data_IF_649908734214
#
_entry.id   IF_649908734214
#
_cell.length_a   1.000
_cell.length_b   1.000
_cell.length_c   1.000
_cell.angle_alpha   90.00
_cell.angle_beta   90.00
_cell.angle_gamma   90.00
#
_symmetry.space_group_name_H-M   'P 1'
#
loop_
_entity.id
_entity.type
_entity.pdbx_description
1 polymer ?
#
# COMPACT_ATOMS: atom_id res chain seq x y z
N UNK A 1 35.76 68.60 -37.70
CA UNK A 1 36.06 67.13 -37.57
C UNK A 1 34.98 66.91 -36.43
N UNK A 2 33.79 66.19 -36.49
CA UNK A 2 33.60 66.15 -35.54
C UNK A 2 33.50 65.18 -34.27
N UNK A 3 33.69 65.07 -33.35
CA UNK A 3 34.71 63.85 -32.03
C UNK A 3 33.14 63.12 -32.43
N UNK A 4 33.81 61.78 -32.22
CA UNK A 4 32.63 60.44 -31.94
C UNK A 4 31.76 60.56 -30.98
N UNK A 5 32.41 61.18 -29.56
CA UNK A 5 31.89 61.90 -28.30
C UNK A 5 30.67 62.84 -28.62
N UNK A 6 31.33 63.99 -29.14
CA UNK A 6 30.14 64.83 -29.63
C UNK A 6 29.03 64.59 -30.65
N UNK A 7 28.95 63.88 -31.31
CA UNK A 7 28.07 63.16 -31.92
C UNK A 7 27.17 61.90 -31.20
N UNK A 8 28.02 61.13 -30.52
CA UNK A 8 27.42 59.91 -29.88
C UNK A 8 26.43 61.13 -28.68
N UNK A 9 26.92 62.18 -28.32
CA UNK A 9 26.34 62.93 -27.12
C UNK A 9 25.10 63.36 -27.62
N UNK A 10 25.12 63.78 -28.98
CA UNK A 10 24.00 64.66 -29.47
C UNK A 10 23.05 63.52 -29.52
N UNK A 11 23.59 62.54 -30.73
CA UNK A 11 22.01 61.34 -30.52
C UNK A 11 21.76 60.70 -29.22
N UNK A 12 22.33 60.45 -28.47
CA UNK A 12 21.67 59.47 -27.08
C UNK A 12 21.48 59.75 -26.03
N UNK A 13 22.13 61.61 -26.31
CA UNK A 13 22.30 62.30 -24.96
C UNK A 13 23.21 61.84 -23.72
N UNK A 14 24.08 60.70 -23.95
CA UNK A 14 25.20 59.97 -23.16
C UNK A 14 26.77 60.11 -23.49
N UNK A 15 27.73 60.14 -22.71
CA UNK A 15 28.88 59.67 -23.34
C UNK A 15 29.21 58.10 -23.85
N UNK A 16 29.70 57.63 -24.95
CA UNK A 16 30.08 56.15 -25.21
C UNK A 16 31.14 55.91 -24.30
N UNK A 17 30.99 54.94 -23.49
CA UNK A 17 32.34 53.55 -23.29
C UNK A 17 33.20 53.43 -23.99
N UNK A 18 34.10 53.70 -23.14
CA UNK A 18 35.91 53.44 -24.38
C UNK A 18 35.66 51.91 -24.89
N UNK A 19 35.12 50.98 -24.89
CA UNK A 19 34.51 49.52 -25.68
C UNK A 19 34.04 49.84 -26.73
N UNK A 20 32.69 51.11 -26.64
CA UNK A 20 31.61 51.02 -27.42
C UNK A 20 32.30 52.13 -28.59
N UNK A 21 33.18 52.77 -27.97
CA UNK A 21 34.03 53.86 -28.72
C UNK A 21 35.23 52.65 -29.90
N UNK A 22 35.82 51.79 -29.35
CA UNK A 22 36.76 50.76 -29.62
C UNK A 22 36.19 50.36 -31.10
N UNK A 23 34.79 49.76 -30.70
CA UNK A 23 34.06 48.80 -31.56
C UNK A 23 33.60 49.85 -32.31
N UNK A 24 33.03 50.60 -32.41
CA UNK A 24 32.57 51.74 -32.86
C UNK A 24 33.56 51.83 -34.69
N UNK A 25 34.67 52.42 -34.08
CA UNK A 25 36.15 52.74 -34.84
C UNK A 25 36.38 51.38 -35.69
N UNK A 26 36.38 49.91 -34.95
CA UNK A 26 36.64 49.21 -35.80
C UNK A 26 35.76 48.79 -36.70
N UNK A 27 34.47 49.19 -36.37
CA UNK A 27 33.46 48.76 -37.89
C UNK A 27 33.03 49.92 -38.83
N UNK A 28 33.63 51.11 -38.24
CA UNK A 28 33.96 52.28 -39.36
C UNK A 28 34.79 52.16 -40.28
N UNK A 29 36.22 51.26 -40.00
CA UNK A 29 37.29 50.95 -40.55
C UNK A 29 37.02 49.91 -41.32
N UNK A 30 36.54 48.96 -40.99
CA UNK A 30 35.70 47.54 -41.96
C UNK A 30 34.66 47.72 -43.06
N UNK A 31 34.05 48.96 -42.63
CA UNK A 31 32.98 49.50 -43.68
C UNK A 31 33.48 50.61 -44.22
N UNK A 32 34.86 50.83 -43.90
CA UNK A 32 35.51 52.33 -44.57
C UNK A 32 34.54 53.70 -44.93
N UNK A 33 33.82 53.98 -43.83
CA UNK A 33 32.71 54.64 -43.37
C UNK A 33 32.96 56.46 -43.10
N UNK A 34 32.86 57.37 -43.59
CA UNK A 34 33.46 58.56 -43.73
C UNK A 34 32.81 59.07 -42.39
N UNK A 35 33.28 60.50 -41.62
CA UNK A 35 32.67 60.63 -40.34
C UNK A 35 31.32 61.52 -40.71
N UNK A 36 31.19 61.87 -41.48
CA UNK A 36 29.71 62.72 -42.39
C UNK A 36 28.51 62.09 -42.84
N UNK A 37 28.96 60.71 -42.59
CA UNK A 37 27.94 60.13 -43.30
C UNK A 37 26.60 59.62 -42.03
N UNK A 38 25.42 59.28 -43.13
CA UNK A 38 23.88 59.25 -42.35
C UNK A 38 24.27 57.54 -41.47
N UNK A 39 25.02 56.75 -42.10
CA UNK A 39 25.53 55.57 -41.54
C UNK A 39 26.10 55.46 -40.40
N UNK A 40 26.84 56.04 -40.25
CA UNK A 40 27.61 56.69 -38.66
C UNK A 40 26.65 56.53 -37.70
N UNK A 41 25.51 57.41 -37.88
CA UNK A 41 24.75 57.90 -36.74
C UNK A 41 23.56 56.30 -36.52
N UNK A 42 23.63 55.86 -37.61
CA UNK A 42 22.61 54.51 -37.43
C UNK A 42 23.78 53.03 -36.70
N UNK A 43 24.98 53.49 -36.83
CA UNK A 43 25.41 52.46 -36.57
C UNK A 43 25.83 52.73 -34.78
N UNK A 44 26.07 54.47 -34.47
CA UNK A 44 25.94 54.53 -33.19
C UNK A 44 24.91 53.79 -32.30
N UNK A 45 23.74 54.12 -32.83
CA UNK A 45 22.54 53.90 -32.30
C UNK A 45 22.34 52.49 -32.06
N UNK A 46 22.63 51.53 -33.14
CA UNK A 46 22.65 50.12 -32.46
C UNK A 46 23.94 49.38 -31.57
N UNK A 47 25.18 50.47 -31.88
CA UNK A 47 26.12 49.86 -30.61
C UNK A 47 25.40 49.88 -29.48
N UNK A 48 24.37 51.00 -29.06
CA UNK A 48 23.94 51.71 -27.85
C UNK A 48 22.90 50.44 -27.83
N UNK A 49 21.89 50.05 -28.30
CA UNK A 49 20.99 48.87 -28.45
C UNK A 49 21.99 47.49 -28.24
N UNK A 50 23.00 47.19 -28.92
CA UNK A 50 23.59 45.75 -28.34
C UNK A 50 24.08 46.01 -27.15
N UNK A 51 24.69 47.21 -26.48
CA UNK A 51 25.20 47.33 -24.99
C UNK A 51 23.88 47.44 -23.97
N UNK A 52 22.73 47.86 -24.33
CA UNK A 52 21.94 47.61 -23.64
C UNK A 52 21.01 46.55 -23.58
N UNK A 53 20.86 45.92 -24.61
CA UNK A 53 20.10 44.04 -24.38
C UNK A 53 21.10 43.22 -23.68
N UNK A 54 22.65 43.21 -24.59
CA UNK A 54 23.49 42.45 -24.08
C UNK A 54 23.41 41.89 -22.30
N UNK A 55 22.92 43.37 -21.39
CA UNK A 55 22.38 43.14 -19.75
C UNK A 55 21.08 42.69 -19.58
N UNK A 56 19.92 42.57 -20.19
CA UNK A 56 19.03 41.68 -19.90
C UNK A 56 18.94 40.26 -19.66
N UNK A 57 19.97 39.41 -20.59
CA UNK A 57 19.98 37.58 -20.16
C UNK A 57 20.30 37.63 -18.66
N UNK A 58 21.19 38.24 -17.86
CA UNK A 58 22.06 38.62 -17.09
C UNK A 58 20.89 38.76 -16.15
N UNK A 59 20.10 39.84 -15.87
CA UNK A 59 19.03 40.61 -15.19
C UNK A 59 18.01 39.89 -15.24
N UNK A 60 17.60 38.96 -16.39
CA UNK A 60 16.75 38.47 -16.19
C UNK A 60 16.96 36.76 -15.28
N UNK A 61 17.65 36.05 -15.71
CA UNK A 61 18.67 34.91 -15.11
C UNK A 61 18.45 35.48 -13.15
N UNK A 62 18.94 36.73 -12.48
CA UNK A 62 18.80 36.56 -11.27
C UNK A 62 17.95 36.85 -10.94
N UNK A 63 16.94 37.29 -11.67
CA UNK A 63 15.04 37.70 -11.26
C UNK A 63 14.36 36.50 -11.07
N UNK A 64 14.81 35.13 -12.56
CA UNK A 64 14.23 34.28 -12.13
C UNK A 64 15.13 33.14 -11.12
N UNK A 65 16.16 33.56 -10.71
CA UNK A 65 16.97 32.81 -9.54
C UNK A 65 16.08 33.00 -8.36
N UNK A 66 15.98 34.05 -7.78
CA UNK A 66 14.77 34.71 -6.92
C UNK A 66 13.22 34.60 -6.92
N UNK A 67 13.17 34.36 -7.83
CA UNK A 67 11.33 33.59 -8.18
C UNK A 67 11.48 32.43 -7.87
N UNK A 68 12.72 31.54 -8.42
CA UNK A 68 12.46 30.14 -7.98
C UNK A 68 12.71 29.55 -6.67
N UNK A 69 12.89 30.59 -5.87
CA UNK A 69 13.57 30.10 -4.52
C UNK A 69 12.56 30.68 -3.69
N UNK A 70 11.72 31.74 -3.79
CA UNK A 70 10.92 32.06 -3.26
C UNK A 70 9.68 30.86 -3.57
N UNK A 71 9.47 30.57 -4.66
CA UNK A 71 8.39 29.33 -5.40
C UNK A 71 8.95 27.95 -4.17
N UNK A 72 10.17 27.82 -4.20
CA UNK A 72 10.88 26.82 -3.42
C UNK A 72 10.18 26.91 -2.15
N UNK A 73 10.08 28.12 -1.22
CA UNK A 73 9.64 28.57 0.09
C UNK A 73 8.38 28.28 -0.20
N UNK A 74 7.72 28.36 -0.53
CA UNK A 74 5.88 29.00 -1.00
C UNK A 74 5.89 27.05 -0.85
N UNK A 75 6.16 26.66 -2.11
CA UNK A 75 6.14 24.67 -2.30
C UNK A 75 6.24 23.99 -1.09
N UNK A 76 7.41 24.38 -0.18
CA UNK A 76 7.59 23.50 0.96
C UNK A 76 6.79 24.07 1.63
N UNK A 77 5.89 24.76 2.48
CA UNK A 77 5.16 25.43 3.03
C UNK A 77 3.73 24.79 2.88
N UNK A 78 3.20 24.55 1.28
CA UNK A 78 2.12 23.63 0.92
C UNK A 78 2.48 22.54 0.85
N UNK A 79 3.51 21.92 0.66
CA UNK A 79 3.42 20.12 0.62
C UNK A 79 4.03 20.16 2.44
N UNK A 80 4.25 20.81 3.25
CA UNK A 80 4.28 20.52 4.84
C UNK A 80 2.36 20.15 5.36
N UNK A 81 1.57 21.05 4.82
CA UNK A 81 0.43 21.58 4.80
C UNK A 81 -0.90 20.37 4.12
N UNK A 82 -0.04 19.69 3.17
CA UNK A 82 -0.78 18.72 2.18
C UNK A 82 -0.24 17.31 2.78
N UNK A 83 0.88 17.47 2.80
CA UNK A 83 1.13 15.95 3.33
C UNK A 83 0.62 15.70 4.89
N UNK A 84 0.65 16.61 6.02
CA UNK A 84 -0.13 16.15 6.98
C UNK A 84 -1.86 16.07 6.74
N UNK A 85 -2.69 16.55 5.86
CA UNK A 85 -3.51 16.27 5.45
C UNK A 85 -3.51 15.15 4.77
N UNK A 86 -2.67 14.55 3.81
CA UNK A 86 -2.65 13.28 3.43
C UNK A 86 -2.55 11.87 4.70
N UNK A 87 -1.62 12.59 5.38
CA UNK A 87 -1.31 11.90 6.36
C UNK A 87 -2.47 11.12 7.70
N UNK A 88 -2.66 12.69 7.80
CA UNK A 88 -4.10 12.51 8.39
C UNK A 88 -5.45 11.70 8.03
N UNK A 89 -5.51 12.03 6.40
CA UNK A 89 -6.47 10.96 5.89
C UNK A 89 -6.19 9.51 5.91
N UNK A 90 -4.97 9.47 5.56
CA UNK A 90 -4.40 7.65 5.63
C UNK A 90 -4.49 7.03 7.07
N UNK A 91 -4.10 8.12 8.22
CA UNK A 91 -3.94 7.53 9.38
C UNK A 91 -5.83 7.09 9.40
N UNK A 92 -6.85 8.09 9.48
CA UNK A 92 -7.84 7.72 9.48
C UNK A 92 -8.88 6.21 8.53
N UNK A 93 -8.11 5.89 7.72
CA UNK A 93 -8.79 5.27 6.89
C UNK A 93 -8.02 3.76 7.43
N UNK A 94 -6.78 4.22 7.67
CA UNK A 94 -5.92 2.89 8.55
C UNK A 94 -6.52 2.21 10.07
N UNK A 95 -6.80 3.62 10.76
CA UNK A 95 -7.92 3.40 11.76
C UNK A 95 -8.89 2.49 11.53
N UNK A 96 -9.70 2.96 10.50
CA UNK A 96 -10.97 2.33 10.40
C UNK A 96 -11.10 0.74 9.66
N UNK A 97 -9.53 0.83 9.04
CA UNK A 97 -9.36 -0.49 8.52
C UNK A 97 -9.21 -1.55 9.87
N UNK A 98 -8.26 -1.03 10.59
CA UNK A 98 -7.52 -1.68 11.80
C UNK A 98 -8.76 -2.40 12.74
N UNK A 99 -9.66 -1.12 12.90
CA UNK A 99 -11.06 -1.69 13.38
C UNK A 99 -12.03 -2.41 13.17
N UNK A 100 -12.21 -2.44 12.04
CA UNK A 100 -12.87 -3.73 11.14
C UNK A 100 -12.28 -4.90 10.95
N UNK A 101 -11.10 -5.24 10.86
CA UNK A 101 -10.17 -6.19 10.73
C UNK A 101 -10.07 -6.89 12.12
N UNK A 102 -9.98 -6.03 13.42
CA UNK A 102 -10.03 -6.36 15.11
C UNK A 102 -11.24 -6.80 14.98
N UNK A 103 -12.40 -6.57 14.55
CA UNK A 103 -13.48 -7.01 14.70
C UNK A 103 -14.08 -8.20 14.32
N UNK A 104 -13.77 -8.47 13.50
CA UNK A 104 -13.32 -9.81 12.17
C UNK A 104 -13.10 -10.84 13.18
N UNK A 105 -11.46 -10.63 12.94
CA UNK A 105 -10.75 -10.95 14.32
C UNK A 105 -11.22 -11.54 15.14
N UNK A 106 -11.61 -11.00 16.04
CA UNK A 106 -12.24 -11.63 17.28
C UNK A 106 -13.37 -12.11 17.64
N UNK A 107 -14.16 -11.85 16.73
CA UNK A 107 -15.55 -12.34 16.17
C UNK A 107 -15.43 -13.74 15.96
N UNK A 108 -14.39 -14.10 14.87
CA UNK A 108 -13.87 -15.37 14.40
C UNK A 108 -13.62 -15.99 15.55
N UNK A 109 -12.68 -15.77 16.38
CA UNK A 109 -12.05 -16.52 17.53
C UNK A 109 -13.11 -16.64 18.93
N UNK A 110 -14.22 -15.81 18.74
CA UNK A 110 -15.52 -16.59 19.64
C UNK A 110 -16.12 -17.44 19.20
N UNK A 111 -16.19 -17.30 18.27
CA UNK A 111 -16.91 -18.64 17.61
C UNK A 111 -16.44 -19.48 17.28
N UNK A 112 -14.92 -19.61 16.67
CA UNK A 112 -13.90 -20.84 17.02
C UNK A 112 -14.07 -21.28 18.48
N UNK A 113 -13.79 -20.62 19.29
CA UNK A 113 -13.99 -21.03 21.01
C UNK A 113 -15.02 -21.51 21.34
N UNK A 114 -16.46 -20.75 20.66
CA UNK A 114 -17.59 -21.80 21.27
C UNK A 114 -17.60 -22.84 20.43
N UNK A 115 -17.35 -23.05 18.88
CA UNK A 115 -16.94 -24.21 18.77
C UNK A 115 -16.79 -25.40 19.35
N UNK A 116 -15.77 -25.18 19.58
CA UNK A 116 -14.45 -26.43 20.73
C UNK A 116 -15.49 -26.87 21.85
N UNK A 117 -16.10 -25.72 22.31
CA UNK A 117 -16.94 -25.81 23.50
C UNK A 117 -17.82 -26.82 23.51
N UNK A 118 -18.59 -26.88 21.98
CA UNK A 118 -19.71 -27.54 22.07
C UNK A 118 -19.08 -28.87 21.62
N UNK A 119 -18.13 -29.26 20.77
CA UNK A 119 -17.66 -30.64 20.57
C UNK A 119 -17.51 -30.83 21.91
N UNK A 120 -16.64 -30.58 22.94
CA UNK A 120 -16.18 -30.89 24.44
C UNK A 120 -17.74 -31.16 25.21
N UNK A 121 -18.72 -30.87 24.99
CA UNK A 121 -19.77 -30.81 25.45
C UNK A 121 -20.64 -32.23 24.85
N UNK A 122 -20.81 -32.58 23.67
CA UNK A 122 -21.15 -33.76 23.09
C UNK A 122 -20.48 -34.54 23.51
N UNK A 123 -19.22 -34.79 23.34
CA UNK A 123 -18.27 -35.60 23.71
C UNK A 123 -18.44 -36.37 25.37
N UNK A 124 -18.69 -35.36 25.94
CA UNK A 124 -18.83 -35.68 27.64
C UNK A 124 -20.33 -36.33 27.65
N UNK A 125 -21.47 -35.46 26.81
CA UNK A 125 -22.70 -36.41 26.79
C UNK A 125 -22.84 -37.70 26.34
N UNK A 126 -21.61 -38.04 25.62
CA UNK A 126 -21.79 -39.16 24.84
C UNK A 126 -20.85 -40.40 25.70
N UNK A 127 -19.87 -39.85 26.65
CA UNK A 127 -19.59 -40.50 27.72
C UNK A 127 -20.72 -41.32 29.01
N UNK A 128 -21.12 -40.05 29.30
CA UNK A 128 -22.38 -39.95 29.86
C UNK A 128 -23.60 -41.12 29.75
N UNK A 129 -23.72 -41.41 28.45
CA UNK A 129 -24.58 -42.09 27.74
C UNK A 129 -24.56 -43.48 28.01
N UNK A 130 -23.00 -43.84 27.70
CA UNK A 130 -22.67 -44.85 27.73
C UNK A 130 -22.18 -45.71 29.12
N UNK A 131 -21.78 -44.63 29.65
CA UNK A 131 -21.12 -44.98 31.18
C UNK A 131 -23.06 -45.32 31.80
N UNK A 132 -23.76 -44.42 31.81
CA UNK A 132 -25.14 -44.86 32.11
C UNK A 132 -25.70 -46.20 31.61
N UNK A 133 -25.84 -46.43 30.23
CA UNK A 133 -25.99 -47.51 29.71
C UNK A 133 -25.84 -49.10 30.08
N UNK A 134 -24.08 -48.99 30.09
CA UNK A 134 -23.70 -50.30 30.66
C UNK A 134 -23.78 -50.63 32.27
N UNK A 135 -23.85 -49.16 33.17
CA UNK A 135 -24.01 -49.25 34.56
C UNK A 135 -26.04 -50.04 34.87
N UNK A 136 -26.95 -49.67 33.90
CA UNK A 136 -27.95 -49.59 34.28
C UNK A 136 -28.14 -51.12 33.71
N UNK A 137 -27.37 -51.21 32.24
CA UNK A 137 -28.09 -53.03 31.72
C UNK A 137 -27.46 -54.21 32.21
N UNK A 138 -25.83 -54.02 32.47
CA UNK A 138 -24.82 -55.11 33.11
C UNK A 138 -24.53 -55.66 31.64
N UNK A 139 -24.91 -54.84 30.25
CA UNK A 139 -24.83 -55.57 29.07
C UNK A 139 -24.11 -54.61 28.05
N UNK A 140 -23.12 -54.75 27.13
CA UNK A 140 -22.68 -53.66 26.35
C UNK A 140 -23.89 -53.54 25.71
N UNK A 141 -23.99 -52.16 24.89
CA UNK A 141 -24.68 -51.38 24.12
C UNK A 141 -24.53 -52.18 22.84
N UNK A 142 -26.08 -51.85 22.10
CA UNK A 142 -25.63 -52.57 21.03
C UNK A 142 -24.70 -52.12 19.46
N UNK A 143 -24.66 -50.78 19.95
CA UNK A 143 -23.74 -50.03 19.09
C UNK A 143 -21.79 -50.17 19.15
N UNK A 144 -21.94 -50.79 20.64
CA UNK A 144 -20.87 -51.36 20.93
C UNK A 144 -19.98 -52.97 20.57
N UNK A 145 -20.56 -52.98 19.96
CA UNK A 145 -20.35 -54.75 19.27
C UNK A 145 -19.15 -54.05 18.16
N UNK A 146 -17.87 -54.30 19.07
CA UNK A 146 -16.30 -53.89 18.13
C UNK A 146 -15.47 -55.26 17.67
N UNK A 147 -14.76 -54.92 16.75
CA UNK A 147 -13.74 -55.84 16.39
C UNK A 147 -12.94 -55.56 17.13
N UNK A 148 -11.98 -57.31 17.53
CA UNK A 148 -11.16 -57.30 18.41
C UNK A 148 -9.84 -56.46 18.15
N UNK A 149 -9.57 -55.55 19.26
CA UNK A 149 -8.49 -54.62 19.08
C UNK A 149 -7.46 -54.74 20.01
N UNK A 150 -6.08 -54.68 20.08
CA UNK A 150 -5.39 -54.74 21.42
C UNK A 150 -5.13 -53.64 22.13
N UNK A 151 -5.70 -52.56 21.88
CA UNK A 151 -5.74 -51.59 22.76
C UNK A 151 -6.61 -50.79 23.10
N UNK A 152 -7.18 -50.50 24.83
CA UNK A 152 -8.10 -50.47 25.73
C UNK A 152 -8.77 -48.90 24.96
N UNK A 153 -7.93 -47.85 24.94
CA UNK A 153 -7.98 -46.71 24.33
C UNK A 153 -8.51 -46.47 23.43
N UNK A 154 -8.36 -47.30 22.03
CA UNK A 154 -9.27 -47.42 20.64
C UNK A 154 -10.36 -48.22 20.87
N UNK A 155 -10.78 -48.96 21.83
CA UNK A 155 -11.98 -49.79 22.44
C UNK A 155 -13.34 -48.21 22.36
N UNK A 156 -12.57 -47.80 23.61
CA UNK A 156 -13.46 -46.39 24.29
C UNK A 156 -13.70 -45.67 23.16
N UNK A 157 -12.83 -45.23 22.16
CA UNK A 157 -12.82 -44.07 20.85
C UNK A 157 -13.91 -45.09 20.03
N UNK A 158 -13.46 -45.82 19.98
CA UNK A 158 -14.73 -47.03 18.52
C UNK A 158 -16.10 -46.83 19.45
N UNK A 159 -16.19 -47.08 20.47
CA UNK A 159 -17.61 -47.09 21.01
C UNK A 159 -18.46 -46.04 21.14
N UNK A 160 -17.59 -44.67 21.40
CA UNK A 160 -18.38 -43.31 21.17
C UNK A 160 -17.80 -42.90 19.94
N UNK A 161 -17.79 -43.01 18.81
CA UNK A 161 -18.03 -43.20 17.25
C UNK A 161 -19.08 -43.81 16.68
N UNK A 162 -19.76 -44.95 17.10
CA UNK A 162 -20.27 -46.18 16.99
C UNK A 162 -21.65 -45.42 17.64
N UNK A 163 -21.72 -44.75 18.58
CA UNK A 163 -23.28 -44.50 19.43
C UNK A 163 -23.85 -43.29 18.12
N UNK A 164 -25.26 -43.60 18.63
CA UNK A 164 -25.89 -42.46 18.03
C UNK A 164 -25.61 -40.89 18.10
N UNK A 165 -24.75 -40.48 18.94
CA UNK A 165 -24.41 -38.89 19.08
C UNK A 165 -23.19 -38.80 18.34
N UNK A 166 -22.02 -39.82 18.29
CA UNK A 166 -20.74 -40.14 17.84
C UNK A 166 -20.71 -39.11 16.17
N UNK A 167 -21.40 -39.14 15.49
CA UNK A 167 -21.85 -39.10 14.51
C UNK A 167 -22.03 -37.09 14.46
N UNK A 168 -22.09 -36.68 15.32
CA UNK A 168 -22.43 -35.66 15.56
C UNK A 168 -21.19 -34.48 15.79
N UNK A 169 -19.90 -35.55 16.44
CA UNK A 169 -18.68 -34.98 16.61
C UNK A 169 -17.69 -34.35 15.04
N UNK A 170 -17.77 -35.58 14.04
CA UNK A 170 -16.65 -35.26 12.84
C UNK A 170 -17.97 -33.89 12.17
N UNK A 171 -18.98 -33.89 12.16
CA UNK A 171 -19.63 -33.26 11.62
C UNK A 171 -19.77 -31.75 12.26
N UNK A 172 -19.88 -31.55 13.45
CA UNK A 172 -19.28 -30.20 13.96
C UNK A 172 -17.90 -29.83 13.66
N UNK A 173 -16.75 -30.98 14.26
CA UNK A 173 -15.56 -30.55 13.93
C UNK A 173 -15.42 -30.19 12.80
N UNK A 174 -16.01 -30.60 11.77
CA UNK A 174 -15.62 -30.61 10.39
C UNK A 174 -16.45 -28.98 10.07
N UNK A 175 -17.54 -28.72 10.61
CA UNK A 175 -17.93 -27.63 10.36
C UNK A 175 -16.98 -26.01 11.15
N UNK A 176 -16.55 -26.22 12.19
CA UNK A 176 -15.59 -25.90 12.88
C UNK A 176 -14.05 -25.48 11.46
N UNK A 177 -13.91 -26.58 11.36
CA UNK A 177 -12.40 -26.67 10.54
C UNK A 177 -12.71 -25.45 9.02
N UNK A 178 -14.14 -25.61 8.71
CA UNK A 178 -14.40 -25.03 7.31
C UNK A 178 -14.84 -23.92 7.77
N UNK A 179 -15.29 -22.94 8.91
CA UNK A 179 -15.16 -21.97 9.57
C UNK A 179 -14.26 -21.28 9.62
N UNK A 180 -13.21 -22.27 10.45
CA UNK A 180 -11.55 -21.38 10.19
C UNK A 180 -11.16 -21.04 9.09
N UNK A 181 -11.09 -22.32 7.97
CA UNK A 181 -10.44 -21.65 6.69
C UNK A 181 -11.35 -20.76 6.06
N UNK A 182 -12.74 -20.33 5.50
CA UNK A 182 -13.23 -19.38 5.54
C UNK A 182 -13.23 -18.03 6.09
N UNK A 183 -12.73 -18.04 7.49
CA UNK A 183 -12.34 -16.79 7.57
C UNK A 183 -10.76 -16.06 7.77
N UNK A 184 -9.96 -17.53 7.31
CA UNK A 184 -8.47 -17.56 7.48
C UNK A 184 -7.78 -16.81 5.68
N UNK A 185 -9.04 -16.91 5.18
CA UNK A 185 -8.37 -16.71 3.51
C UNK A 185 -7.90 -16.39 2.73
N UNK A 186 -6.72 -15.19 3.98
CA UNK A 186 -6.04 -14.41 3.47
C UNK A 186 -4.30 -15.39 3.13
N UNK A 187 -4.89 -16.69 3.69
CA UNK A 187 -2.88 -17.63 3.57
C UNK A 187 -3.78 -18.25 2.58
N UNK A 188 -2.92 -18.92 1.81
CA UNK A 188 -2.67 -19.87 0.31
C UNK A 188 -3.58 -21.77 0.76
N UNK A 189 -4.52 -21.81 0.79
CA UNK A 189 -4.75 -23.14 1.30
C UNK A 189 -3.82 -24.34 1.23
N UNK A 190 -3.21 -24.29 2.32
CA UNK A 190 -2.35 -25.33 1.94
C UNK A 190 -2.58 -26.89 1.54
N UNK A 191 -1.98 -27.72 0.91
CA UNK A 191 -2.49 -29.13 0.96
C UNK A 191 -2.69 -29.75 2.01
N UNK A 192 -2.14 -29.71 2.96
CA UNK A 192 -2.36 -31.30 4.58
C UNK A 192 -3.77 -30.09 5.08
N UNK A 193 -4.56 -29.46 4.62
CA UNK A 193 -5.59 -28.83 5.15
C UNK A 193 -6.65 -29.51 4.50
N UNK A 194 -6.32 -29.62 3.08
CA UNK A 194 -7.22 -30.07 2.15
C UNK A 194 -7.08 -31.79 2.16
N UNK A 195 -6.12 -32.12 2.89
CA UNK A 195 -6.07 -33.70 3.13
C UNK A 195 -6.42 -33.60 4.52
N UNK A 196 -6.62 -33.18 5.71
CA UNK A 196 -7.14 -33.31 6.69
C UNK A 196 -8.78 -33.33 6.43
N UNK A 197 -9.35 -32.63 5.94
CA UNK A 197 -10.88 -32.51 5.76
C UNK A 197 -11.47 -33.51 4.86
N UNK A 198 -10.52 -33.81 4.05
CA UNK A 198 -10.92 -35.04 3.41
C UNK A 198 -10.96 -36.74 3.94
N UNK A 199 -10.14 -36.61 4.84
CA UNK A 199 -9.87 -37.98 5.76
C UNK A 199 -11.13 -38.14 6.68
N UNK A 200 -11.07 -36.66 7.18
CA UNK A 200 -12.40 -36.43 8.43
C UNK A 200 -13.41 -36.98 7.43
N UNK A 201 -14.24 -36.02 6.24
CA UNK A 201 -15.45 -36.79 5.55
C UNK A 201 -14.81 -38.27 4.93
N UNK A 202 -13.78 -38.35 4.48
CA UNK A 202 -13.85 -39.86 5.00
C UNK A 202 -14.19 -40.68 5.61
N UNK A 203 -13.60 -40.33 6.95
CA UNK A 203 -13.98 -41.32 8.01
C UNK A 203 -15.69 -41.18 8.42
N UNK A 204 -16.12 -39.77 8.27
CA UNK A 204 -17.87 -39.93 8.67
C UNK A 204 -18.39 -40.94 7.89
N UNK A 205 -18.06 -40.98 6.00
CA UNK A 205 -18.55 -41.88 5.33
C UNK A 205 -18.08 -43.09 5.90
N UNK A 206 -17.02 -43.37 6.59
CA UNK A 206 -16.82 -44.88 6.47
C UNK A 206 -17.95 -45.41 7.95
N UNK A 207 -17.67 -44.32 9.12
CA UNK A 207 -18.41 -44.12 9.96
C UNK A 207 -20.17 -44.95 9.30
N UNK A 208 -20.51 -44.29 8.59
CA UNK A 208 -22.05 -44.24 8.14
C UNK A 208 -21.88 -45.82 7.36
N UNK A 209 -21.11 -46.06 6.70
CA UNK A 209 -21.26 -46.93 5.41
C UNK A 209 -20.88 -48.78 6.59
N UNK A 210 -20.55 -48.19 7.90
CA UNK A 210 -20.29 -49.66 8.94
C UNK A 210 -21.27 -49.95 10.06
N UNK A 211 -22.48 -48.92 9.54
CA UNK A 211 -23.79 -49.11 10.43
C UNK A 211 -25.09 -49.97 9.69
N UNK A 212 -24.98 -49.69 8.15
CA UNK A 212 -25.83 -50.40 7.22
C UNK A 212 -25.21 -51.49 7.28
#
# INVERSE_FOLDING_TARGET
>A
MDDIESSFKALLGRQPSEKEVERLYRVKNALNIRDNDAMWMILMALESYDTLYSKYPALIAGQVDVVIEKQRELIAEIVDAESKKALSTLSAAVAQTSHLVATKVANTARWQAWGWVCVGLIAFGALCLTAGFVLGSGNMPFWALTHQTNNPLEIVVSILLKAPVGWMIPLISSAVVIVTLASNRQHAIGRPIIISLLLLVSLSIYCIHTII
#
